data_IF_447834061435
#
_entry.id   IF_447834061435
#
_cell.length_a   1.000
_cell.length_b   1.000
_cell.length_c   1.000
_cell.angle_alpha   90.00
_cell.angle_beta   90.00
_cell.angle_gamma   90.00
#
_symmetry.space_group_name_H-M   'P 1'
#
loop_
_entity.id
_entity.type
_entity.pdbx_description
1 polymer ?
#
# COMPACT_ATOMS: atom_id res chain seq x y z
N UNK A 1 -13.90 -21.83 0.39
CA UNK A 1 -14.61 -20.46 0.18
C UNK A 1 -13.49 -19.53 -0.25
N UNK A 2 -13.62 -18.66 -1.67
CA UNK A 2 -12.04 -17.84 -1.57
C UNK A 2 -12.21 -16.83 -0.34
N UNK A 3 -10.69 -16.69 -0.24
CA UNK A 3 -10.07 -15.38 0.89
C UNK A 3 -9.85 -14.65 0.16
N UNK A 4 -9.88 -13.21 1.16
CA UNK A 4 -9.83 -11.97 0.19
C UNK A 4 -9.12 -10.93 1.37
N UNK A 5 -7.87 -10.52 1.03
CA UNK A 5 -7.47 -9.41 1.70
C UNK A 5 -8.15 -7.65 2.17
N UNK A 6 -7.57 -7.47 2.43
CA UNK A 6 -8.45 -5.90 2.48
C UNK A 6 -7.54 -5.36 3.69
N UNK A 7 -7.55 -4.00 2.91
CA UNK A 7 -6.31 -2.73 3.57
C UNK A 7 -7.15 -2.23 4.25
N UNK A 8 -7.20 -1.73 5.69
CA UNK A 8 -7.76 -0.66 6.30
C UNK A 8 -7.00 0.89 5.94
N UNK A 9 -6.81 1.85 5.41
CA UNK A 9 -6.95 2.77 5.04
C UNK A 9 -6.46 4.11 5.84
N UNK A 10 -7.00 3.86 7.66
CA UNK A 10 -6.68 4.79 8.61
C UNK A 10 -5.95 4.31 9.50
N UNK A 11 -5.10 2.25 9.38
CA UNK A 11 -4.05 2.34 9.93
C UNK A 11 -2.72 1.67 9.07
N UNK A 12 -3.27 1.55 7.67
CA UNK A 12 -2.60 0.89 6.68
C UNK A 12 -2.41 -0.79 7.08
N UNK A 13 -2.93 -1.27 7.72
CA UNK A 13 -3.17 -2.48 7.91
C UNK A 13 -3.55 -3.48 7.08
N UNK A 14 -3.38 -4.65 7.26
CA UNK A 14 -3.89 -5.33 5.77
C UNK A 14 -4.87 -6.81 7.02
N UNK A 15 -5.82 -7.36 6.62
CA UNK A 15 -6.22 -7.89 6.86
C UNK A 15 -7.39 -9.24 5.89
N UNK A 16 -7.08 -10.35 6.27
CA UNK A 16 -7.86 -11.80 5.77
C UNK A 16 -9.28 -11.86 5.91
N UNK A 17 -9.83 -12.04 5.10
CA UNK A 17 -11.46 -12.20 5.49
C UNK A 17 -12.12 -13.23 4.15
N UNK A 18 -12.66 -14.72 5.19
CA UNK A 18 -13.11 -15.05 4.45
C UNK A 18 -14.59 -14.72 4.23
N UNK A 19 -14.90 -14.66 2.71
CA UNK A 19 -16.50 -14.13 2.29
C UNK A 19 -16.95 -14.97 1.00
N UNK A 20 -17.92 -15.02 0.28
CA UNK A 20 -18.49 -14.87 -1.15
C UNK A 20 -18.48 -13.66 -1.85
N UNK A 21 -17.71 -13.36 -2.95
CA UNK A 21 -16.96 -12.60 -3.90
C UNK A 21 -18.40 -11.99 -4.18
N UNK A 22 -19.44 -12.13 -4.09
CA UNK A 22 -20.54 -11.58 -4.34
C UNK A 22 -20.56 -10.25 -3.28
N UNK A 23 -19.95 -10.41 -1.84
CA UNK A 23 -20.38 -9.71 -0.59
C UNK A 23 -19.14 -8.66 -1.28
N UNK A 24 -19.62 -7.45 -1.15
CA UNK A 24 -18.32 -6.37 -1.05
C UNK A 24 -18.23 -5.62 0.48
N UNK A 25 -17.44 -5.02 1.04
CA UNK A 25 -17.03 -4.77 2.19
C UNK A 25 -16.53 -3.54 1.90
N UNK A 26 -16.91 -2.38 2.64
CA UNK A 26 -16.50 -0.94 1.81
C UNK A 26 -16.04 -0.48 3.49
N UNK A 27 -16.61 -0.97 4.39
CA UNK A 27 -16.26 -0.21 6.03
C UNK A 27 -15.42 -1.00 6.85
N UNK A 28 -14.73 -0.61 7.93
CA UNK A 28 -14.33 -1.32 8.77
C UNK A 28 -15.57 -2.55 9.53
N UNK A 29 -16.37 -1.38 10.26
CA UNK A 29 -17.52 -2.44 10.82
C UNK A 29 -18.23 -3.55 9.92
N UNK A 30 -18.21 -3.76 8.47
CA UNK A 30 -18.46 -4.66 7.55
C UNK A 30 -18.04 -5.96 7.87
N UNK A 31 -16.24 -5.11 8.09
CA UNK A 31 -15.28 -6.21 8.01
C UNK A 31 -15.15 -6.70 9.46
N UNK A 32 -15.14 -6.61 10.40
CA UNK A 32 -15.57 -6.71 11.88
C UNK A 32 -16.44 -7.75 12.03
N UNK A 33 -17.44 -7.44 11.10
CA UNK A 33 -18.91 -8.46 11.63
C UNK A 33 -18.99 -9.68 10.68
N UNK A 34 -18.74 -9.53 10.02
CA UNK A 34 -18.13 -10.90 8.87
C UNK A 34 -16.67 -11.78 9.54
N UNK A 35 -15.96 -10.87 10.31
CA UNK A 35 -14.20 -12.19 11.10
C UNK A 35 -15.04 -11.98 12.05
N UNK A 36 -15.69 -11.47 13.04
CA UNK A 36 -16.45 -11.31 14.39
C UNK A 36 -15.40 -11.30 15.30
N UNK A 37 -14.21 -9.66 14.60
CA UNK A 37 -13.80 -9.21 15.42
C UNK A 37 -14.26 -7.52 15.76
N UNK A 38 -13.44 -7.53 16.63
CA UNK A 38 -14.01 -6.38 17.71
C UNK A 38 -13.11 -4.95 16.88
N UNK A 39 -14.00 -4.09 16.73
CA UNK A 39 -13.25 -2.86 16.25
C UNK A 39 -12.23 -2.30 16.94
N UNK A 40 -11.85 -2.24 18.22
CA UNK A 40 -11.00 -1.93 18.71
C UNK A 40 -10.77 -0.35 18.69
N UNK A 41 -9.62 0.26 18.03
CA UNK A 41 -9.56 1.68 17.91
C UNK A 41 -10.10 2.37 16.73
N UNK A 42 -10.26 1.32 15.69
CA UNK A 42 -10.59 1.79 15.06
C UNK A 42 -11.84 2.39 14.28
N UNK A 43 -12.49 3.29 13.59
CA UNK A 43 -13.39 3.61 13.82
C UNK A 43 -14.78 2.52 12.77
N UNK A 44 -15.53 2.62 12.95
CA UNK A 44 -16.46 1.11 11.99
C UNK A 44 -16.45 1.95 11.00
N UNK A 45 -16.54 3.19 10.53
CA UNK A 45 -16.99 3.89 9.63
C UNK A 45 -15.67 4.18 8.24
N UNK A 46 -14.09 3.67 8.81
CA UNK A 46 -13.50 3.49 8.40
C UNK A 46 -13.21 3.12 7.24
N UNK A 47 -13.15 3.69 6.05
CA UNK A 47 -12.84 2.72 4.59
C UNK A 47 -12.13 1.56 4.70
N UNK A 48 -12.15 0.72 4.04
CA UNK A 48 -11.46 -0.85 3.68
C UNK A 48 -11.48 -0.68 2.08
N UNK A 49 -10.23 -1.03 1.66
CA UNK A 49 -10.02 -1.67 0.19
C UNK A 49 -9.86 -3.42 0.44
N UNK A 50 -10.45 -3.65 -0.96
CA UNK A 50 -10.10 -4.89 -1.09
C UNK A 50 -8.81 -5.10 -2.05
N UNK A 51 -8.01 -5.93 -1.51
CA UNK A 51 -6.67 -6.01 -2.49
C UNK A 51 -6.86 -7.32 -3.13
N UNK A 52 -7.23 -6.96 -4.41
CA UNK A 52 -7.00 -7.57 -5.25
C UNK A 52 -5.20 -8.79 -5.50
N UNK A 53 -5.81 -9.94 -5.13
CA UNK A 53 -4.38 -10.65 -5.09
C UNK A 53 -3.74 -10.99 -6.47
N UNK A 54 -3.41 -10.22 -7.41
CA UNK A 54 -3.64 -10.06 -8.79
C UNK A 54 -2.27 -8.92 -9.59
N UNK A 55 -1.83 -7.97 -8.49
CA UNK A 55 -1.12 -6.80 -9.03
C UNK A 55 0.00 -6.17 -7.88
N UNK A 56 0.89 -6.46 -7.45
CA UNK A 56 1.64 -5.05 -7.05
C UNK A 56 0.88 -3.76 -6.68
N UNK A 57 0.77 -3.64 -5.18
CA UNK A 57 0.44 -2.99 -3.95
C UNK A 57 2.22 -1.83 -4.10
N UNK A 58 2.91 -1.65 -5.06
CA UNK A 58 4.12 -0.63 -4.69
C UNK A 58 3.10 0.76 -4.21
N UNK A 59 3.68 0.35 -3.04
CA UNK A 59 3.08 1.58 -1.24
C UNK A 59 3.94 2.93 -1.90
N UNK A 60 3.87 3.35 -2.63
CA UNK A 60 4.70 4.97 -2.93
C UNK A 60 5.43 5.38 -1.79
N UNK A 61 5.13 5.28 -0.56
CA UNK A 61 6.19 5.14 0.72
C UNK A 61 7.39 5.12 0.85
N UNK A 62 7.68 4.26 -0.11
CA UNK A 62 9.29 3.61 -0.48
C UNK A 62 9.87 4.54 -1.63
N UNK A 63 9.13 5.56 -2.16
CA UNK A 63 9.59 6.18 -2.90
C UNK A 63 9.75 8.02 -2.77
N UNK A 64 9.42 7.97 -1.71
CA UNK A 64 10.04 9.48 -1.13
C UNK A 64 11.80 9.20 -0.25
N UNK A 65 12.97 9.09 -1.19
CA UNK A 65 13.53 10.47 -1.17
C UNK A 65 14.10 11.65 -2.04
N UNK A 66 13.13 12.59 -1.77
CA UNK A 66 13.14 13.60 -2.63
C UNK A 66 14.48 14.80 -2.05
N UNK A 67 15.85 13.81 -1.76
CA UNK A 67 17.20 15.11 -2.01
C UNK A 67 18.09 14.27 -3.22
N UNK A 68 17.41 15.82 -4.14
CA UNK A 68 18.59 16.00 -4.96
C UNK A 68 20.20 17.21 -4.26
N UNK A 69 20.90 16.83 -5.33
CA UNK A 69 20.87 18.49 -5.97
C UNK A 69 21.10 18.01 -7.22
N UNK A 70 20.58 18.85 -8.21
CA UNK A 70 20.84 18.85 -9.54
C UNK A 70 21.79 20.39 -9.83
N UNK A 71 23.01 20.23 -9.83
CA UNK A 71 24.15 21.59 -10.36
C UNK A 71 25.38 20.97 -9.86
N UNK A 72 26.44 20.96 -10.88
CA UNK A 72 27.84 21.45 -11.32
C UNK A 72 28.03 21.54 -12.59
N UNK A 73 27.75 22.66 -13.00
CA UNK A 73 28.49 22.77 -14.60
C UNK A 73 29.83 23.49 -13.89
N UNK A 74 30.74 23.03 -14.72
CA UNK A 74 31.87 23.69 -14.61
C UNK A 74 32.89 23.03 -13.74
N UNK A 75 34.23 22.54 -13.87
CA UNK A 75 35.39 22.46 -13.81
C UNK A 75 36.24 21.39 -13.48
N UNK A 76 37.01 21.00 -13.83
CA UNK A 76 38.39 19.92 -13.82
C UNK A 76 38.43 18.24 -14.64
N UNK A 77 38.94 18.55 -15.68
CA UNK A 77 39.87 17.45 -15.81
C UNK A 77 41.10 17.32 -15.11
N UNK A 78 40.87 16.25 -14.99
CA UNK A 78 42.03 15.20 -16.01
C UNK A 78 42.07 13.44 -16.09
N UNK A 79 42.52 13.09 -17.13
CA UNK A 79 42.56 11.79 -17.56
C UNK A 79 40.73 10.91 -17.69
N UNK A 80 40.76 10.65 -19.04
CA UNK A 80 41.34 9.41 -19.67
C UNK A 80 40.87 8.29 -19.57
N UNK A 81 39.93 7.86 -20.35
CA UNK A 81 39.40 6.73 -20.60
C UNK A 81 38.51 6.39 -21.94
N UNK A 82 39.36 5.84 -22.59
CA UNK A 82 38.66 5.20 -23.95
C UNK A 82 37.29 4.80 -23.80
N UNK A 83 36.74 4.44 -24.84
CA UNK A 83 35.67 2.87 -25.50
C UNK A 83 34.73 3.41 -26.11
N UNK A 84 34.90 3.28 -27.47
CA UNK A 84 33.38 3.62 -28.59
C UNK A 84 32.55 4.53 -28.55
#
# INVERSE_FOLDING_TARGET
>A
MPTYDYRCTATGECYEVHHSIKEKLSTWGELCQITGRDAGDIALDSPVERLATGGQVVSRSALNNPDLPPCTSGNGCPRGGCGV
#
